data_IF_176239524692
#
_entry.id   IF_176239524692
#
_cell.length_a   1.000
_cell.length_b   1.000
_cell.length_c   1.000
_cell.angle_alpha   90.00
_cell.angle_beta   90.00
_cell.angle_gamma   90.00
#
_symmetry.space_group_name_H-M   'P 1'
#
loop_
_entity.id
_entity.type
_entity.pdbx_description
1 polymer ?
#
# COMPACT_ATOMS: atom_id res chain seq x y z
N UNK A 1 -5.39 12.72 19.06
CA UNK A 1 -5.26 11.11 19.10
C UNK A 1 -4.50 10.12 18.67
N UNK A 2 -3.42 9.86 19.32
CA UNK A 2 -2.44 8.99 18.91
C UNK A 2 -2.79 7.83 18.21
N UNK A 3 -2.92 6.98 16.74
CA UNK A 3 -3.83 5.87 16.58
C UNK A 3 -2.41 4.89 16.74
N UNK A 4 -2.64 3.70 17.64
CA UNK A 4 -1.83 3.23 18.11
C UNK A 4 -2.00 2.08 16.82
N UNK A 5 -1.16 1.47 15.46
CA UNK A 5 -1.00 0.68 15.37
C UNK A 5 -0.28 -0.27 15.21
N UNK A 6 -0.62 -1.17 15.53
CA UNK A 6 -0.16 -2.78 15.47
C UNK A 6 0.55 -3.04 15.17
N UNK A 7 1.68 -3.00 14.85
CA UNK A 7 2.88 -3.97 14.39
C UNK A 7 2.95 -5.31 14.40
N UNK A 8 2.75 -6.55 12.98
CA UNK A 8 2.97 -7.40 13.29
C UNK A 8 4.60 -7.87 13.19
N UNK A 9 5.43 -8.10 14.14
CA UNK A 9 6.69 -8.89 13.51
C UNK A 9 6.69 -10.20 12.91
N UNK A 10 7.82 -10.38 11.96
CA UNK A 10 7.63 -11.92 11.52
C UNK A 10 8.55 -12.80 12.42
N UNK A 11 7.95 -13.97 12.37
CA UNK A 11 8.45 -15.04 13.80
C UNK A 11 9.72 -15.60 12.99
N UNK A 12 10.33 -14.94 12.23
CA UNK A 12 11.66 -15.09 12.07
C UNK A 12 12.29 -13.58 12.14
N UNK A 13 12.92 -13.32 12.81
CA UNK A 13 13.21 -12.09 13.23
C UNK A 13 14.48 -11.71 12.52
N UNK A 14 15.29 -12.52 11.78
CA UNK A 14 16.39 -12.64 10.98
C UNK A 14 15.82 -12.16 9.97
N UNK A 15 14.87 -12.14 8.85
CA UNK A 15 14.28 -11.62 8.26
C UNK A 15 13.75 -10.03 7.92
N UNK A 16 13.70 -9.88 9.57
CA UNK A 16 13.66 -8.33 9.75
C UNK A 16 12.01 -7.87 9.31
N UNK A 17 11.08 -8.75 8.66
CA UNK A 17 9.96 -8.08 7.97
C UNK A 17 8.94 -7.56 9.19
N UNK A 18 8.06 -6.28 8.84
CA UNK A 18 7.31 -5.45 9.72
C UNK A 18 6.22 -5.63 8.44
N UNK A 19 4.72 -5.68 9.06
CA UNK A 19 3.72 -5.88 8.19
C UNK A 19 2.66 -4.53 9.28
N UNK A 20 1.40 -4.01 8.91
CA UNK A 20 0.17 -4.04 9.25
C UNK A 20 -0.66 -4.67 9.18
N UNK A 21 -1.80 -4.58 10.09
CA UNK A 21 -3.02 -5.30 9.89
C UNK A 21 -3.51 -4.30 8.35
N UNK A 22 -4.54 -4.48 7.99
CA UNK A 22 -5.65 -3.68 6.90
C UNK A 22 -5.75 -2.34 8.04
N UNK A 23 -5.64 -1.15 7.75
CA UNK A 23 -5.50 0.33 7.91
C UNK A 23 -7.30 0.60 7.42
N UNK A 24 -8.58 0.74 7.58
CA UNK A 24 -9.54 1.27 6.85
C UNK A 24 -9.80 2.08 7.01
N UNK A 25 -9.44 3.07 7.94
CA UNK A 25 -8.73 4.71 8.15
C UNK A 25 -7.61 4.97 7.51
N UNK A 26 -7.20 4.37 6.65
CA UNK A 26 -6.03 4.80 5.93
C UNK A 26 -6.39 5.69 4.42
N UNK A 27 -6.37 6.76 4.28
CA UNK A 27 -6.34 7.80 3.14
C UNK A 27 -5.01 7.97 2.47
N UNK A 28 -5.33 7.32 1.12
CA UNK A 28 -3.79 7.82 0.87
C UNK A 28 -4.28 9.15 -0.50
N UNK A 29 -3.58 9.98 -0.58
CA UNK A 29 -3.79 10.87 -1.98
C UNK A 29 -2.78 10.96 -2.37
N UNK A 30 -2.83 11.05 -3.94
CA UNK A 30 -1.84 11.46 -4.72
C UNK A 30 -1.56 13.42 -4.57
N UNK A 31 -0.96 13.80 -5.30
CA UNK A 31 -0.06 15.45 -5.42
C UNK A 31 -1.28 16.43 -5.48
N UNK A 32 -2.29 15.93 -6.95
CA UNK A 32 -3.97 17.02 -6.14
C UNK A 32 -4.63 16.96 -4.92
N UNK A 33 -4.40 15.88 -4.34
CA UNK A 33 -5.33 15.48 -2.97
C UNK A 33 -6.75 14.52 -3.84
N UNK A 34 -6.32 13.93 -4.80
CA UNK A 34 -7.31 13.04 -5.42
C UNK A 34 -7.17 11.41 -4.69
N UNK A 35 -7.86 10.84 -3.35
CA UNK A 35 -7.69 9.42 -2.68
C UNK A 35 -7.26 8.55 -3.94
N UNK A 36 -6.56 8.17 -3.74
CA UNK A 36 -5.94 6.50 -4.21
C UNK A 36 -6.72 5.91 -3.46
N UNK A 37 -8.40 5.09 -4.15
CA UNK A 37 -8.73 4.24 -3.35
C UNK A 37 -8.49 3.25 -3.59
N UNK A 38 -7.85 2.04 -3.07
CA UNK A 38 -7.99 0.54 -2.90
C UNK A 38 -9.01 -0.18 -1.78
N UNK A 39 -9.51 -1.38 -1.77
CA UNK A 39 -10.38 -1.58 -0.69
C UNK A 39 -9.63 -2.06 0.17
N UNK A 40 -7.94 -2.84 0.23
CA UNK A 40 -7.50 -2.73 1.03
C UNK A 40 -6.28 -2.07 1.05
N UNK A 41 -5.45 -1.18 2.25
CA UNK A 41 -4.55 -0.93 2.39
C UNK A 41 -3.65 -0.87 4.07
N UNK A 42 -2.34 -0.99 3.67
CA UNK A 42 -2.01 -1.54 4.85
C UNK A 42 0.05 -1.36 4.60
N UNK A 43 0.91 -1.02 5.32
CA UNK A 43 2.01 -1.02 5.39
C UNK A 43 3.36 -2.29 5.48
N UNK A 44 3.62 -2.18 4.07
CA UNK A 44 4.88 -3.47 4.50
C UNK A 44 6.14 -2.95 4.29
N UNK A 45 7.05 -3.56 5.27
CA UNK A 45 8.52 -3.43 5.18
C UNK A 45 10.21 -4.18 5.60
N UNK A 46 10.98 -4.12 5.68
CA UNK A 46 12.19 -4.47 6.62
C UNK A 46 12.63 -3.67 7.31
N UNK A 47 13.01 -3.99 8.52
CA UNK A 47 13.42 -2.95 9.50
C UNK A 47 14.64 -2.19 8.54
N UNK A 48 13.89 -0.74 8.69
CA UNK A 48 14.99 -0.02 7.78
C UNK A 48 14.01 1.54 8.15
N UNK A 49 14.33 2.88 7.58
CA UNK A 49 13.71 4.12 7.66
C UNK A 49 12.40 4.20 6.58
N UNK A 50 12.64 3.28 5.48
CA UNK A 50 11.48 3.35 4.65
C UNK A 50 10.63 1.90 4.75
N UNK A 51 8.80 2.52 4.57
CA UNK A 51 8.06 1.40 4.57
C UNK A 51 7.82 1.51 3.03
N UNK A 52 7.01 0.41 2.52
CA UNK A 52 5.85 0.50 1.51
C UNK A 52 4.78 0.37 1.86
N UNK A 53 3.57 1.30 0.88
CA UNK A 53 2.61 1.56 0.96
C UNK A 53 2.03 0.26 -0.04
N UNK A 54 1.40 -0.78 0.37
CA UNK A 54 0.11 -1.48 -0.43
C UNK A 54 -1.51 -1.17 -0.51
N UNK A 55 -1.76 -0.75 -1.37
CA UNK A 55 -3.10 -0.80 -2.36
C UNK A 55 -2.99 -1.64 -2.65
N UNK A 56 -4.73 -2.54 -2.55
CA UNK A 56 -4.89 -3.45 -2.91
C UNK A 56 -6.33 -3.74 -3.49
N UNK A 57 -6.46 -4.35 -5.01
CA UNK A 57 -8.09 -4.18 -5.45
C UNK A 57 -8.20 -2.92 -5.36
N UNK A 58 -7.10 -1.65 -6.20
CA UNK A 58 -7.40 -0.71 -6.94
C UNK A 58 -8.32 -0.43 -8.41
N UNK A 59 -9.15 0.22 -8.73
CA UNK A 59 -9.91 0.33 -9.50
C UNK A 59 -9.20 0.44 -10.98
N UNK A 60 -9.89 -0.07 -11.58
CA UNK A 60 -9.16 0.03 -13.34
C UNK A 60 -8.93 1.43 -13.55
N UNK A 61 -9.46 2.32 -13.45
CA UNK A 61 -9.80 3.90 -13.85
C UNK A 61 -8.29 4.43 -13.26
N UNK A 62 -8.19 4.22 -12.03
CA UNK A 62 -7.16 4.22 -11.37
C UNK A 62 -5.65 4.36 -11.67
N UNK A 63 -5.56 2.57 -12.11
CA UNK A 63 -4.87 1.74 -12.89
C UNK A 63 -4.33 2.49 -14.22
N UNK A 64 -5.16 2.92 -14.86
CA UNK A 64 -5.34 3.99 -15.89
C UNK A 64 -4.72 4.87 -15.70
N UNK A 65 -5.14 5.84 -14.52
CA UNK A 65 -4.35 6.99 -14.78
C UNK A 65 -3.18 7.04 -13.91
N UNK A 66 -2.91 6.46 -13.01
CA UNK A 66 -1.79 6.58 -12.27
C UNK A 66 -0.50 5.33 -12.62
N UNK A 67 -1.27 4.54 -12.74
CA UNK A 67 -0.32 3.54 -12.55
C UNK A 67 -0.32 2.78 -14.05
N UNK A 68 -0.89 4.15 -15.47
CA UNK A 68 -0.86 3.30 -16.56
C UNK A 68 0.26 2.83 -17.39
N UNK A 69 1.54 2.90 -17.11
CA UNK A 69 2.64 1.99 -17.38
C UNK A 69 2.42 0.21 -16.97
N UNK A 70 1.81 0.28 -15.94
CA UNK A 70 1.50 -1.43 -15.60
C UNK A 70 0.48 -1.83 -16.09
N UNK A 71 -0.60 -0.94 -16.15
CA UNK A 71 -1.88 -1.24 -17.28
C UNK A 71 -1.89 -1.75 -18.27
N UNK A 72 -0.84 -0.79 -19.53
CA UNK A 72 -0.45 -1.35 -20.98
C UNK A 72 0.07 -2.32 -20.48
N UNK A 73 1.57 -2.65 -19.39
CA UNK A 73 2.09 -3.82 -20.09
C UNK A 73 1.34 -5.34 -19.85
N UNK A 74 0.22 -4.91 -18.54
CA UNK A 74 -0.51 -6.37 -18.25
C UNK A 74 -1.33 -6.43 -19.69
N UNK A 75 -2.49 -5.76 -20.66
CA UNK A 75 -3.34 -5.62 -21.34
C UNK A 75 -2.58 -5.66 -22.94
N UNK A 76 -1.27 -5.46 -23.25
CA UNK A 76 -0.97 -5.35 -24.49
C UNK A 76 -0.09 -6.65 -25.07
N UNK A 77 -0.59 -7.57 -24.40
CA UNK A 77 -0.46 -9.13 -25.11
C UNK A 77 -0.84 -9.44 -26.79
#
# INVERSE_FOLDING_TARGET
MSSKWNWYRCPYPEDKFITTPIIPELKVLDVNGTELQGYEAHFLGVESEVFQLHLVDISEDLMQSEFKHHFDAYYKK
#
